data_IF_982825777041
#
_entry.id   IF_982825777041
#
_cell.length_a   1.000
_cell.length_b   1.000
_cell.length_c   1.000
_cell.angle_alpha   90.00
_cell.angle_beta   90.00
_cell.angle_gamma   90.00
#
_symmetry.space_group_name_H-M   'P 1'
#
loop_
_entity.id
_entity.type
_entity.pdbx_description
1 polymer ?
#
# COMPACT_ATOMS: atom_id res chain seq x y z
N UNK A 1 -87.80 -14.88 11.35
CA UNK A 1 -87.15 -16.17 12.45
C UNK A 1 -86.27 -17.28 11.56
N UNK A 2 -85.34 -16.89 11.68
CA UNK A 2 -84.39 -16.54 12.77
C UNK A 2 -82.88 -16.82 11.85
N UNK A 3 -81.85 -15.86 12.22
CA UNK A 3 -80.97 -15.70 11.68
C UNK A 3 -79.57 -16.54 12.39
N UNK A 4 -78.06 -16.34 11.58
CA UNK A 4 -77.09 -17.18 12.04
C UNK A 4 -76.34 -18.37 11.64
N UNK A 5 -75.06 -18.71 11.45
CA UNK A 5 -73.93 -18.26 11.00
C UNK A 5 -72.64 -18.89 10.57
N UNK A 6 -72.15 -18.50 9.82
CA UNK A 6 -70.47 -18.81 9.75
C UNK A 6 -70.11 -20.44 9.81
N UNK A 7 -69.20 -20.84 8.61
CA UNK A 7 -67.67 -20.71 8.78
C UNK A 7 -66.81 -20.76 7.40
N UNK A 8 -66.64 -19.59 7.13
CA UNK A 8 -64.66 -19.69 6.61
C UNK A 8 -64.14 -20.40 5.73
N UNK A 9 -64.33 -20.02 4.38
CA UNK A 9 -63.24 -20.36 3.50
C UNK A 9 -62.10 -19.37 3.56
N UNK A 10 -60.61 -19.71 4.29
CA UNK A 10 -59.61 -18.64 4.17
C UNK A 10 -58.91 -19.49 4.65
N UNK A 11 -57.86 -20.08 3.36
CA UNK A 11 -56.58 -20.84 4.06
C UNK A 11 -55.94 -19.71 2.79
N UNK A 12 -55.40 -18.23 3.70
CA UNK A 12 -54.30 -17.42 3.03
C UNK A 12 -53.23 -18.76 2.87
N UNK A 13 -52.20 -18.76 2.13
CA UNK A 13 -50.54 -19.84 2.51
C UNK A 13 -50.30 -18.34 2.56
N UNK A 14 -49.62 -17.84 4.06
CA UNK A 14 -48.70 -16.59 3.85
C UNK A 14 -47.25 -17.88 3.40
N UNK A 15 -47.02 -17.42 2.31
CA UNK A 15 -45.46 -17.16 1.90
C UNK A 15 -44.91 -16.54 2.27
N UNK A 16 -44.07 -16.52 3.65
CA UNK A 16 -43.11 -16.19 4.91
C UNK A 16 -41.37 -16.59 3.18
N UNK A 17 -41.48 -16.07 2.05
CA UNK A 17 -40.17 -15.53 1.87
C UNK A 17 -39.06 -15.14 2.81
N UNK A 18 -39.00 -16.24 3.56
CA UNK A 18 -37.44 -15.88 3.85
C UNK A 18 -36.40 -15.88 3.18
N UNK A 19 -36.33 -14.70 2.81
CA UNK A 19 -35.27 -14.56 1.99
C UNK A 19 -33.77 -14.71 3.28
N UNK A 20 -33.00 -15.68 2.60
CA UNK A 20 -32.12 -16.67 3.20
C UNK A 20 -30.83 -15.56 2.60
N UNK A 21 -31.08 -14.54 3.30
CA UNK A 21 -29.73 -13.76 3.87
C UNK A 21 -28.04 -14.81 3.94
N UNK A 22 -27.70 -15.67 3.49
CA UNK A 22 -26.64 -16.45 3.36
C UNK A 22 -25.65 -15.46 3.94
N UNK A 23 -25.60 -15.67 4.85
CA UNK A 23 -24.42 -14.52 6.04
C UNK A 23 -22.95 -15.25 5.67
N UNK A 24 -22.32 -15.55 4.77
CA UNK A 24 -20.94 -16.15 4.34
C UNK A 24 -20.17 -15.55 5.04
N UNK A 25 -19.29 -16.69 5.36
CA UNK A 25 -18.42 -15.83 6.32
C UNK A 25 -17.55 -15.29 6.06
N UNK A 26 -16.73 -14.47 6.62
CA UNK A 26 -15.87 -13.09 6.22
C UNK A 26 -14.20 -13.56 6.64
N UNK A 27 -13.72 -13.55 5.13
CA UNK A 27 -12.04 -14.49 5.51
C UNK A 27 -11.56 -13.20 5.84
N UNK A 28 -10.79 -13.63 6.34
CA UNK A 28 -9.21 -13.10 7.33
C UNK A 28 -8.15 -13.02 6.19
N UNK A 29 -8.37 -11.67 5.66
CA UNK A 29 -6.72 -11.20 5.43
C UNK A 29 -5.79 -10.67 6.50
N UNK A 30 -4.75 -10.64 5.99
CA UNK A 30 -3.45 -10.00 6.54
C UNK A 30 -2.99 -9.58 5.71
N UNK A 31 -3.05 -8.28 5.88
CA UNK A 31 -1.63 -7.29 5.08
C UNK A 31 -0.63 -7.06 5.98
N UNK A 32 1.20 -7.10 5.05
CA UNK A 32 1.53 -6.53 5.51
C UNK A 32 1.84 -5.13 5.72
N UNK A 33 1.51 -4.09 4.37
CA UNK A 33 0.98 -2.93 5.34
C UNK A 33 -0.15 -2.51 4.49
N UNK A 34 -0.33 -1.03 5.31
CA UNK A 34 -1.41 -0.25 5.16
C UNK A 34 -2.57 -0.12 3.98
N UNK A 35 -1.52 0.27 2.80
CA UNK A 35 -1.99 0.29 1.73
C UNK A 35 -2.59 -0.58 0.67
N UNK A 36 -2.19 -2.23 1.25
CA UNK A 36 -2.62 -3.33 1.32
C UNK A 36 -3.93 -3.98 1.56
N UNK A 37 -4.20 -3.03 2.99
CA UNK A 37 -5.08 -2.79 4.10
C UNK A 37 -6.18 -2.38 3.50
N UNK A 38 -5.78 -1.00 2.80
CA UNK A 38 -6.90 0.03 2.56
C UNK A 38 -7.47 -0.55 1.02
N UNK A 39 -6.79 -1.52 0.17
CA UNK A 39 -6.82 -2.24 -0.84
C UNK A 39 -7.98 -2.91 -0.95
N UNK A 40 -7.14 -3.75 0.10
CA UNK A 40 -8.09 -5.24 0.62
C UNK A 40 -9.69 -5.07 0.96
N UNK A 41 -9.62 -4.00 1.73
CA UNK A 41 -10.94 -3.60 2.08
C UNK A 41 -12.30 -2.90 1.21
N UNK A 42 -11.36 -2.02 0.15
CA UNK A 42 -11.89 -1.39 -0.97
C UNK A 42 -12.46 -2.89 -1.73
N UNK A 43 -11.93 -3.35 -2.18
CA UNK A 43 -12.16 -4.76 -2.86
C UNK A 43 -13.09 -5.94 -1.92
N UNK A 44 -12.78 -5.70 -1.18
CA UNK A 44 -13.28 -7.05 -0.06
C UNK A 44 -14.83 -6.82 0.34
N UNK A 45 -14.79 -5.45 0.55
CA UNK A 45 -15.80 -5.00 1.31
C UNK A 45 -16.50 -5.60 2.82
N UNK A 46 -17.68 -6.02 2.91
CA UNK A 46 -18.20 -6.47 3.90
C UNK A 46 -17.60 -8.05 4.40
N UNK A 47 -17.18 -8.84 3.04
CA UNK A 47 -17.12 -9.75 3.03
C UNK A 47 -15.69 -9.93 3.82
N UNK A 48 -14.78 -9.14 3.94
CA UNK A 48 -13.62 -9.39 4.22
C UNK A 48 -13.29 -9.02 6.17
N UNK A 49 -12.74 -9.12 6.30
CA UNK A 49 -11.66 -8.74 8.02
C UNK A 49 -9.85 -8.76 7.77
N UNK A 50 -9.81 -7.47 7.68
CA UNK A 50 -8.44 -7.03 7.55
C UNK A 50 -7.37 -6.42 8.48
N UNK A 51 -6.63 -7.24 8.85
CA UNK A 51 -5.52 -6.91 9.55
C UNK A 51 -4.26 -6.16 8.98
N UNK A 52 -3.29 -5.18 9.44
CA UNK A 52 -2.66 -4.52 9.15
C UNK A 52 -1.34 -4.74 9.65
N UNK A 53 -0.39 -5.36 9.35
CA UNK A 53 0.93 -6.10 10.53
C UNK A 53 1.52 -4.83 10.87
N UNK A 54 1.75 -3.92 9.98
CA UNK A 54 2.52 -2.32 10.33
C UNK A 54 1.05 -1.07 10.20
N UNK A 55 1.81 -0.58 10.88
CA UNK A 55 1.17 1.49 10.75
C UNK A 55 1.39 2.16 10.02
N UNK A 56 1.24 3.28 9.88
CA UNK A 56 1.85 4.65 8.89
C UNK A 56 3.20 5.18 8.89
N UNK A 57 3.22 4.42 10.42
CA UNK A 57 4.41 5.31 11.36
C UNK A 57 5.61 4.40 11.48
N UNK A 58 6.13 3.08 10.64
CA UNK A 58 7.18 2.15 11.12
C UNK A 58 7.29 1.75 10.09
N UNK A 59 8.44 1.75 9.55
CA UNK A 59 9.44 1.45 8.90
C UNK A 59 8.86 -0.10 8.40
N UNK A 60 8.39 -0.69 7.31
CA UNK A 60 8.23 -1.93 6.67
C UNK A 60 9.40 -3.33 6.50
N UNK A 61 10.77 -1.94 6.42
CA UNK A 61 12.35 -2.82 6.63
C UNK A 61 12.36 -4.08 7.53
N UNK A 62 11.90 -3.01 9.13
CA UNK A 62 12.35 -3.09 10.41
C UNK A 62 10.49 -3.63 10.83
N UNK A 63 9.92 -5.13 10.64
CA UNK A 63 9.39 -5.00 11.62
C UNK A 63 9.54 -6.51 12.89
N UNK A 64 9.41 -5.90 14.06
CA UNK A 64 9.71 -7.27 14.69
C UNK A 64 8.13 -8.62 14.81
N UNK A 65 8.78 -9.79 14.77
CA UNK A 65 8.01 -10.81 14.73
C UNK A 65 7.41 -11.25 15.91
N UNK A 66 6.39 -10.68 16.23
CA UNK A 66 5.83 -10.79 17.69
C UNK A 66 4.73 -11.98 17.86
N UNK A 67 4.02 -12.63 18.78
CA UNK A 67 3.70 -13.51 19.05
C UNK A 67 2.36 -13.18 18.59
N UNK A 68 1.91 -11.90 18.51
CA UNK A 68 0.22 -11.45 17.84
C UNK A 68 0.26 -11.38 16.56
N UNK A 69 1.27 -11.58 16.02
CA UNK A 69 1.43 -11.17 14.98
C UNK A 69 1.22 -12.33 13.93
N UNK A 70 2.23 -13.75 15.16
CA UNK A 70 2.03 -15.00 14.65
C UNK A 70 0.49 -15.71 14.62
N UNK A 71 -0.22 -15.04 15.59
CA UNK A 71 -1.79 -15.77 15.80
C UNK A 71 -2.77 -15.15 14.80
N UNK A 72 -2.10 -13.74 14.12
CA UNK A 72 -2.89 -13.11 13.05
C UNK A 72 -2.84 -13.89 11.85
N UNK A 73 -1.39 -14.40 11.48
CA UNK A 73 -0.91 -14.84 10.23
C UNK A 73 -1.63 -16.29 10.48
N UNK A 74 -1.53 -17.09 11.45
CA UNK A 74 -2.10 -18.44 11.67
C UNK A 74 -3.46 -18.31 11.53
N UNK A 75 -4.62 -17.58 11.55
CA UNK A 75 -6.04 -17.38 11.18
C UNK A 75 -6.62 -17.18 10.01
N UNK A 76 -5.13 -16.31 8.99
CA UNK A 76 -5.70 -15.53 7.56
C UNK A 76 -5.90 -16.84 6.74
N UNK A 77 -6.97 -16.13 5.90
CA UNK A 77 -6.95 -17.16 4.36
C UNK A 77 -6.82 -16.31 3.69
N UNK A 78 -5.83 -15.37 3.37
CA UNK A 78 -5.32 -14.67 2.37
C UNK A 78 -4.48 -13.41 3.02
N UNK A 79 -3.20 -13.99 2.78
CA UNK A 79 -2.23 -12.98 2.95
C UNK A 79 -1.23 -12.04 1.68
N UNK A 80 -2.02 -10.23 1.99
CA UNK A 80 -1.48 -9.97 0.69
C UNK A 80 0.10 -8.51 1.42
N UNK A 81 0.79 -8.84 0.44
CA UNK A 81 1.89 -8.05 0.74
C UNK A 81 2.75 -7.68 -0.06
N UNK A 82 3.91 -6.34 -0.13
CA UNK A 82 4.92 -6.09 -0.98
C UNK A 82 5.17 -6.96 -1.66
N UNK A 83 5.81 -7.95 -0.82
CA UNK A 83 7.26 -8.27 -1.86
C UNK A 83 8.21 -7.80 -2.24
N UNK A 84 9.07 -8.50 -3.41
CA UNK A 84 10.16 -7.76 -3.75
C UNK A 84 11.46 -7.91 -2.30
N UNK A 85 10.92 -9.13 -1.63
CA UNK A 85 12.21 -8.62 -0.05
C UNK A 85 12.17 -7.59 0.99
N UNK A 86 10.82 -6.29 0.41
CA UNK A 86 10.14 -5.84 1.48
C UNK A 86 10.07 -6.20 2.80
N UNK A 87 9.22 -7.65 3.17
CA UNK A 87 9.58 -8.01 4.64
C UNK A 87 10.23 -9.49 5.07
N UNK A 88 11.52 -9.91 3.77
CA UNK A 88 12.43 -10.77 4.01
C UNK A 88 12.91 -11.14 5.69
N UNK A 89 13.11 -9.79 6.32
CA UNK A 89 13.95 -9.75 7.48
C UNK A 89 12.58 -10.38 8.53
N UNK A 90 11.37 -10.42 8.30
CA UNK A 90 10.23 -11.10 9.65
C UNK A 90 9.20 -11.87 8.97
N UNK A 91 8.36 -11.49 7.92
CA UNK A 91 7.77 -12.81 6.98
C UNK A 91 7.80 -13.60 7.15
N UNK A 92 8.52 -14.56 6.95
CA UNK A 92 9.23 -15.98 7.02
C UNK A 92 9.22 -16.31 8.14
N UNK A 93 9.28 -15.91 8.86
CA UNK A 93 9.22 -15.75 10.87
C UNK A 93 8.18 -16.33 10.85
N UNK A 94 7.29 -14.99 10.72
CA UNK A 94 5.66 -15.32 11.13
C UNK A 94 5.17 -16.73 10.46
N UNK A 95 5.06 -16.65 8.86
CA UNK A 95 5.11 -17.76 8.20
C UNK A 95 5.25 -19.64 8.96
N UNK A 96 6.45 -19.53 9.00
CA UNK A 96 6.97 -20.75 9.45
C UNK A 96 6.30 -21.25 10.75
N UNK A 97 6.48 -20.30 11.76
CA UNK A 97 5.95 -20.05 13.22
C UNK A 97 4.66 -20.07 13.41
N UNK A 98 3.57 -19.83 12.25
CA UNK A 98 2.27 -19.72 12.07
C UNK A 98 1.52 -21.22 11.98
N UNK A 99 2.40 -22.06 11.31
CA UNK A 99 1.71 -23.21 10.68
C UNK A 99 0.54 -22.93 9.61
N UNK A 100 0.65 -21.63 9.17
CA UNK A 100 -0.71 -22.00 8.29
C UNK A 100 -0.26 -22.58 6.52
N UNK A 101 -0.82 -23.12 6.80
CA UNK A 101 -0.90 -24.07 5.25
C UNK A 101 -1.63 -23.13 4.09
N UNK A 102 -2.56 -22.29 4.50
CA UNK A 102 -3.50 -21.60 3.22
C UNK A 102 -2.63 -20.54 2.54
N UNK A 103 -1.60 -20.00 3.60
CA UNK A 103 -0.93 -18.51 2.89
C UNK A 103 0.68 -18.92 2.64
N UNK A 104 0.89 -19.80 2.62
CA UNK A 104 2.41 -20.56 2.07
C UNK A 104 2.82 -20.11 0.72
N UNK A 105 3.95 -19.90 0.29
CA UNK A 105 4.75 -19.74 -1.01
C UNK A 105 3.66 -20.42 -2.05
N UNK A 106 3.33 -20.14 -3.22
CA UNK A 106 2.73 -21.36 -4.12
C UNK A 106 1.69 -21.44 -3.89
N UNK A 107 0.50 -21.22 -2.49
CA UNK A 107 -0.54 -20.88 -2.47
C UNK A 107 -1.66 -20.54 -2.65
N UNK A 108 -3.13 -20.26 -2.85
CA UNK A 108 -4.38 -19.94 -3.18
C UNK A 108 -4.03 -18.20 -2.42
N UNK A 109 -3.75 -18.62 -1.10
CA UNK A 109 -3.46 -17.54 0.47
C UNK A 109 -2.34 -16.75 -0.18
N UNK A 110 -1.80 -16.78 -0.86
CA UNK A 110 -0.41 -16.35 -0.82
C UNK A 110 -0.56 -15.25 -2.30
N UNK A 111 -0.33 -13.85 -1.64
CA UNK A 111 -0.42 -12.95 -2.70
C UNK A 111 0.82 -11.68 -2.44
N UNK A 112 1.41 -11.50 -3.34
CA UNK A 112 2.57 -10.68 -3.39
C UNK A 112 2.54 -9.73 -4.29
N UNK A 113 2.67 -8.24 -4.18
CA UNK A 113 1.83 -7.53 -4.74
C UNK A 113 2.88 -6.70 -6.23
N UNK A 114 4.76 -7.00 -5.98
CA UNK A 114 5.45 -6.89 -6.49
C UNK A 114 5.52 -7.78 -7.68
N UNK A 115 4.57 -9.30 -7.54
CA UNK A 115 4.72 -10.09 -8.54
C UNK A 115 3.91 -9.76 -9.65
N UNK A 116 2.63 -9.00 -9.52
CA UNK A 116 1.71 -8.21 -10.37
C UNK A 116 2.35 -7.20 -11.12
N UNK A 117 3.32 -6.44 -10.99
CA UNK A 117 3.80 -5.71 -11.96
C UNK A 117 5.12 -5.73 -12.51
N UNK A 118 5.72 -4.83 -13.14
CA UNK A 118 7.11 -4.88 -13.76
C UNK A 118 7.76 -3.59 -12.97
N UNK A 119 9.16 -4.29 -11.75
CA UNK A 119 9.70 -3.50 -11.47
C UNK A 119 10.80 -2.78 -11.46
N UNK A 120 11.01 -1.57 -10.86
CA UNK A 120 12.31 -0.51 -11.49
C UNK A 120 13.69 -0.75 -10.17
N UNK A 121 15.04 -0.48 -10.53
CA UNK A 121 16.05 -0.63 -9.90
C UNK A 121 16.12 -1.49 -10.07
N UNK A 122 15.90 -3.20 -10.58
CA UNK A 122 16.77 -4.20 -10.16
C UNK A 122 17.96 -4.32 -10.40
N UNK A 123 18.83 -4.47 -9.54
CA UNK A 123 20.46 -4.36 -9.25
C UNK A 123 20.95 -5.87 -10.49
N UNK A 124 22.02 -5.06 -10.89
CA UNK A 124 22.58 -6.26 -11.97
C UNK A 124 23.60 -6.91 -11.08
N UNK A 125 24.17 -6.22 -10.01
CA UNK A 125 25.15 -7.25 -9.06
C UNK A 125 24.49 -7.16 -7.24
N UNK A 126 24.21 -8.51 -7.34
CA UNK A 126 24.02 -8.49 -5.15
C UNK A 126 25.04 -8.40 -4.30
N UNK A 127 25.45 -7.52 -4.08
CA UNK A 127 26.10 -7.14 -2.77
C UNK A 127 25.44 -6.71 -1.63
N UNK A 128 25.90 -7.43 -0.29
CA UNK A 128 24.97 -6.88 0.72
C UNK A 128 26.23 -5.73 1.88
N UNK A 129 27.15 -5.31 1.06
CA UNK A 129 27.76 -4.32 1.24
C UNK A 129 26.71 -2.84 0.94
N UNK A 130 26.29 -2.99 -0.09
CA UNK A 130 25.17 -1.67 -0.26
C UNK A 130 24.42 -1.90 0.60
N UNK A 131 23.73 -2.06 1.81
CA UNK A 131 23.01 -1.40 2.52
C UNK A 131 21.86 -2.42 2.18
N UNK A 132 20.37 -1.85 2.33
CA UNK A 132 19.40 -2.42 2.62
C UNK A 132 18.61 -2.67 0.74
N UNK A 133 19.59 -3.50 0.09
CA UNK A 133 19.02 -3.80 -1.41
C UNK A 133 18.16 -4.66 -2.09
N UNK A 134 17.25 -4.66 -2.73
CA UNK A 134 16.08 -5.64 -3.05
C UNK A 134 16.68 -6.33 -4.30
N UNK A 135 16.83 -7.41 -4.31
CA UNK A 135 17.54 -8.18 -5.42
C UNK A 135 16.49 -8.54 -6.26
N UNK A 136 14.82 -8.51 -6.31
CA UNK A 136 14.06 -8.32 -7.35
C UNK A 136 13.47 -7.01 -7.71
N UNK A 137 14.23 -6.02 -7.22
CA UNK A 137 14.39 -4.64 -7.44
C UNK A 137 13.74 -3.80 -6.34
N UNK A 138 13.64 -2.41 -6.96
CA UNK A 138 12.71 -1.33 -5.55
C UNK A 138 11.35 -1.88 -5.41
N UNK A 139 10.96 -2.19 -3.80
CA UNK A 139 9.73 -2.77 -3.88
C UNK A 139 8.55 -1.51 -3.07
N UNK A 140 8.74 -0.23 -3.64
CA UNK A 140 8.27 0.76 -3.47
C UNK A 140 6.75 1.21 -4.42
N UNK A 141 6.34 0.02 -4.85
CA UNK A 141 5.41 -0.07 -5.93
C UNK A 141 4.29 0.55 -5.65
N UNK A 142 4.06 0.54 -4.83
CA UNK A 142 2.37 1.74 -3.86
C UNK A 142 2.60 3.16 -4.59
N UNK A 143 3.69 3.54 -4.99
CA UNK A 143 3.89 4.88 -5.06
C UNK A 143 3.48 5.25 -6.64
N UNK A 144 3.16 4.45 -7.56
CA UNK A 144 2.76 4.38 -9.01
C UNK A 144 1.09 4.08 -8.90
N UNK A 145 0.08 5.00 -9.05
CA UNK A 145 -1.20 4.62 -9.35
C UNK A 145 -1.57 4.16 -10.55
N UNK A 146 -0.94 3.87 -11.75
CA UNK A 146 -1.21 2.84 -12.60
C UNK A 146 0.04 1.71 -11.93
N UNK A 147 0.61 0.93 -11.32
CA UNK A 147 0.57 -0.07 -10.90
C UNK A 147 -0.39 -0.88 -9.76
N UNK A 148 -0.81 0.32 -8.93
CA UNK A 148 -1.57 -0.31 -7.76
C UNK A 148 -3.12 -0.50 -9.06
N UNK A 149 -3.22 0.27 -9.87
CA UNK A 149 -4.20 -0.44 -10.64
C UNK A 149 -4.10 -1.70 -10.94
N UNK A 150 -3.20 -2.25 -11.10
CA UNK A 150 -2.64 -3.85 -11.99
C UNK A 150 -2.62 -4.85 -10.66
N UNK A 151 -2.40 -4.49 -9.73
CA UNK A 151 -2.60 -4.59 -8.09
C UNK A 151 -3.72 -4.99 -7.53
N UNK A 152 -4.52 -3.98 -8.18
CA UNK A 152 -6.16 -4.17 -7.43
C UNK A 152 -6.55 -5.02 -8.49
N UNK A 153 -6.72 -4.72 -9.62
CA UNK A 153 -6.89 -5.81 -10.83
C UNK A 153 -6.68 -7.74 -10.17
N UNK A 154 -5.53 -7.64 -10.16
CA UNK A 154 -4.78 -9.18 -9.61
C UNK A 154 -5.36 -9.11 -8.66
N UNK A 155 -6.07 -8.78 -7.56
CA UNK A 155 -6.00 -8.63 -6.35
C UNK A 155 -7.45 -9.27 -5.92
N UNK A 156 -8.36 -8.89 -6.97
CA UNK A 156 -9.68 -8.79 -7.23
C UNK A 156 -9.48 -10.25 -7.44
N UNK A 157 -9.00 -10.52 -8.54
CA UNK A 157 -9.13 -11.77 -9.13
C UNK A 157 -8.84 -12.90 -8.42
N UNK A 158 -7.71 -12.64 -7.15
CA UNK A 158 -7.21 -13.12 -6.34
C UNK A 158 -8.15 -13.55 -5.02
N UNK A 159 -9.08 -12.98 -4.95
CA UNK A 159 -10.66 -12.57 -3.55
C UNK A 159 -11.08 -13.96 -4.31
N UNK A 160 -11.66 -13.39 -5.60
CA UNK A 160 -12.38 -14.30 -6.27
C UNK A 160 -12.07 -16.01 -6.56
N UNK A 161 -11.06 -16.08 -6.16
CA UNK A 161 -9.82 -17.65 -5.81
C UNK A 161 -10.38 -17.97 -4.76
N UNK A 162 -10.25 -17.19 -3.57
CA UNK A 162 -9.99 -17.71 -2.18
C UNK A 162 -11.29 -17.58 -1.81
N UNK A 163 -12.10 -16.79 -1.65
CA UNK A 163 -13.60 -16.49 -1.36
C UNK A 163 -14.69 -17.14 -2.60
N UNK A 164 -15.09 -17.89 -3.22
CA UNK A 164 -15.42 -18.05 -4.75
C UNK A 164 -17.03 -17.77 -4.17
N UNK A 165 -17.25 -17.94 -3.24
CA UNK A 165 -19.39 -17.42 -2.33
C UNK A 165 -19.40 -15.86 -2.79
N UNK A 166 -18.55 -15.21 -2.51
CA UNK A 166 -18.48 -14.10 -2.96
C UNK A 166 -17.75 -13.14 -3.83
N UNK A 167 -18.24 -14.06 -5.31
CA UNK A 167 -17.30 -13.68 -6.42
C UNK A 167 -17.99 -12.46 -6.90
N UNK A 168 -19.08 -12.19 -7.23
CA UNK A 168 -20.20 -11.41 -7.43
C UNK A 168 -19.75 -9.86 -7.17
N UNK A 169 -19.42 -10.34 -5.50
CA UNK A 169 -19.78 -8.82 -4.78
C UNK A 169 -17.86 -8.45 -4.95
N UNK A 170 -16.79 -9.19 -5.57
CA UNK A 170 -15.16 -8.60 -5.66
C UNK A 170 -15.36 -8.35 -6.93
N UNK A 171 -15.97 -8.80 -7.91
CA UNK A 171 -16.33 -8.28 -9.05
C UNK A 171 -16.71 -6.85 -9.23
N UNK A 172 -17.85 -6.60 -8.86
CA UNK A 172 -18.27 -5.31 -8.65
C UNK A 172 -17.72 -4.38 -7.94
N UNK A 173 -16.93 -4.50 -6.23
CA UNK A 173 -16.13 -3.59 -5.84
C UNK A 173 -14.70 -3.75 -6.52
N UNK A 174 -14.03 -4.29 -7.56
CA UNK A 174 -13.27 -4.03 -8.45
C UNK A 174 -13.93 -2.74 -9.70
N UNK A 175 -14.35 -3.67 -10.12
CA UNK A 175 -15.03 -2.46 -11.14
C UNK A 175 -15.16 -1.08 -10.57
N UNK A 176 -15.32 -0.46 -9.93
CA UNK A 176 -15.85 0.27 -8.83
C UNK A 176 -15.18 0.77 -8.52
N UNK A 177 -14.21 0.31 -8.00
CA UNK A 177 -12.61 0.86 -7.48
C UNK A 177 -11.82 0.84 -9.08
N UNK A 178 -11.66 0.38 -9.87
CA UNK A 178 -10.88 1.12 -10.97
C UNK A 178 -11.56 2.17 -11.75
N UNK A 179 -12.79 1.98 -11.61
CA UNK A 179 -13.46 3.23 -11.88
C UNK A 179 -13.03 5.04 -11.18
N UNK A 180 -13.04 5.05 -10.26
CA UNK A 180 -13.23 5.36 -9.17
C UNK A 180 -10.98 5.94 -9.49
N UNK A 181 -10.47 5.04 -9.29
CA UNK A 181 -9.26 5.24 -9.43
C UNK A 181 -8.67 5.85 -10.55
N UNK A 182 -9.21 5.44 -11.80
CA UNK A 182 -9.01 5.94 -12.99
C UNK A 182 -9.33 7.23 -13.23
N UNK A 183 -10.13 7.94 -12.71
CA UNK A 183 -10.72 9.36 -12.46
C UNK A 183 -9.42 10.34 -11.66
N UNK A 184 -9.57 9.28 -10.28
CA UNK A 184 -8.47 10.09 -9.88
C UNK A 184 -7.39 10.36 -10.62
N UNK A 185 -6.56 9.02 -10.90
CA UNK A 185 -5.51 9.40 -11.68
C UNK A 185 -5.32 10.80 -12.59
N UNK A 186 -6.17 10.55 -13.49
CA UNK A 186 -6.42 11.91 -14.37
C UNK A 186 -6.62 13.47 -13.84
N UNK A 187 -7.19 13.19 -12.68
CA UNK A 187 -7.26 14.49 -11.55
C UNK A 187 -5.56 14.92 -11.12
N UNK A 188 -5.17 13.73 -10.24
CA UNK A 188 -3.61 13.89 -9.99
C UNK A 188 -2.60 14.35 -11.42
N UNK A 189 -2.73 13.66 -12.11
CA UNK A 189 -1.96 13.49 -13.41
C UNK A 189 -1.57 15.43 -13.60
N UNK A 190 -3.34 16.08 -14.05
CA UNK A 190 -3.27 17.48 -14.15
C UNK A 190 -2.99 18.36 -13.15
N UNK A 191 -3.23 18.03 -11.76
CA UNK A 191 -2.58 18.90 -11.08
C UNK A 191 -0.98 18.81 -10.60
N UNK A 192 -0.57 17.94 -10.99
CA UNK A 192 1.56 17.52 -11.03
C UNK A 192 1.93 17.63 -11.61
N UNK A 193 1.36 18.55 -12.95
CA UNK A 193 2.32 18.91 -14.42
C UNK A 193 2.93 19.72 -14.04
N UNK A 194 2.83 20.47 -13.18
CA UNK A 194 3.95 21.72 -12.71
C UNK A 194 5.45 20.84 -12.13
N UNK A 195 4.94 19.71 -12.08
CA UNK A 195 6.13 18.43 -11.02
C UNK A 195 7.38 18.44 -12.09
N UNK A 196 6.86 17.94 -13.16
CA UNK A 196 7.78 17.45 -14.27
C UNK A 196 9.19 18.35 -14.17
N UNK A 197 10.18 17.29 -14.30
CA UNK A 197 11.61 18.26 -14.35
C UNK A 197 12.35 18.63 -13.20
N UNK A 198 11.17 18.94 -11.87
CA UNK A 198 11.53 19.32 -10.68
C UNK A 198 12.73 18.37 -10.40
N UNK A 199 14.10 18.88 -9.46
CA UNK A 199 14.81 18.39 -9.01
C UNK A 199 14.49 18.27 -7.81
N UNK A 200 14.91 16.84 -7.02
CA UNK A 200 14.39 16.36 -5.68
C UNK A 200 15.38 15.45 -5.18
N UNK A 201 15.56 16.26 -4.02
CA UNK A 201 16.93 15.15 -2.61
C UNK A 201 15.74 14.48 -2.26
N UNK A 202 16.18 12.89 -1.87
CA UNK A 202 15.07 11.74 -1.22
C UNK A 202 15.84 11.31 -0.14
N UNK A 203 15.40 10.97 1.25
CA UNK A 203 15.92 10.84 2.44
C UNK A 203 16.06 9.23 2.46
N UNK A 204 15.64 8.67 1.86
CA UNK A 204 15.62 7.16 1.15
C UNK A 204 15.15 7.17 -0.30
N UNK A 205 15.75 6.23 -1.32
CA UNK A 205 15.35 5.13 -2.22
C UNK A 205 13.90 5.14 -2.37
N UNK A 206 12.48 5.43 -2.05
CA UNK A 206 11.31 5.02 -1.80
C UNK A 206 10.70 5.68 -2.42
N UNK A 207 11.32 6.59 -3.55
CA UNK A 207 10.09 7.02 -4.30
C UNK A 207 10.37 7.02 -5.45
N UNK A 208 10.97 6.00 -6.03
CA UNK A 208 11.51 5.88 -7.60
C UNK A 208 10.03 5.12 -8.31
N UNK A 209 9.22 5.29 -7.95
CA UNK A 209 7.88 5.05 -8.78
C UNK A 209 7.35 6.53 -8.77
N UNK A 210 7.07 7.01 -7.57
CA UNK A 210 6.73 8.44 -8.02
C UNK A 210 6.95 9.63 -8.90
N UNK A 211 8.44 9.28 -8.64
CA UNK A 211 9.87 10.03 -9.11
C UNK A 211 9.17 9.87 -10.78
N UNK A 212 9.35 8.51 -11.30
CA UNK A 212 9.00 8.33 -12.96
C UNK A 212 7.40 8.89 -13.27
N UNK A 213 6.73 8.74 -12.40
CA UNK A 213 5.47 8.70 -12.94
C UNK A 213 5.09 10.28 -12.64
N UNK A 214 5.53 11.34 -12.01
CA UNK A 214 5.56 12.62 -12.32
C UNK A 214 6.95 13.14 -13.16
N UNK A 215 7.71 12.66 -13.51
CA UNK A 215 9.15 12.97 -14.24
C UNK A 215 9.63 14.03 -13.35
N UNK A 216 9.57 13.33 -11.81
CA UNK A 216 10.41 14.20 -10.63
C UNK A 216 12.18 13.82 -11.31
N UNK A 217 13.47 14.86 -11.12
CA UNK A 217 14.99 14.12 -11.21
C UNK A 217 15.46 13.92 -9.85
N UNK A 218 15.35 12.89 -9.39
CA UNK A 218 16.09 12.82 -8.25
C UNK A 218 17.75 13.09 -8.85
N UNK A 219 18.40 13.98 -7.72
CA UNK A 219 19.67 14.45 -7.79
C UNK A 219 20.60 13.96 -6.87
N UNK A 220 20.21 13.61 -5.75
CA UNK A 220 20.95 12.77 -4.81
C UNK A 220 20.03 12.17 -3.44
N UNK A 221 20.72 11.44 -2.48
CA UNK A 221 19.91 10.77 -1.72
C UNK A 221 20.54 11.38 -0.45
N UNK A 222 20.08 11.56 0.85
CA UNK A 222 20.23 11.77 2.27
C UNK A 222 20.73 10.25 2.51
N UNK A 223 20.49 9.56 2.17
CA UNK A 223 21.33 8.22 3.13
C UNK A 223 22.31 7.87 1.62
N UNK A 224 23.36 7.29 1.94
CA UNK A 224 24.45 6.96 0.88
C UNK A 224 24.12 6.05 1.01
N UNK A 225 23.38 5.01 1.26
CA UNK A 225 23.15 3.76 1.20
C UNK A 225 21.64 3.60 1.57
N UNK A 226 20.97 2.60 1.20
CA UNK A 226 19.65 2.24 1.50
C UNK A 226 19.80 1.39 3.70
N UNK A 227 19.30 2.41 4.33
CA UNK A 227 19.31 2.16 5.84
C UNK A 227 20.59 2.44 6.32
N UNK A 228 21.28 3.25 5.41
CA UNK A 228 22.71 3.72 6.38
C UNK A 228 22.55 5.27 6.80
N UNK A 229 22.16 5.64 7.94
CA UNK A 229 22.29 7.12 8.28
C UNK A 229 23.41 7.78 7.78
N UNK A 230 23.19 9.47 7.47
CA UNK A 230 24.33 9.80 6.83
C UNK A 230 25.02 10.25 7.97
N UNK A 231 26.58 10.36 7.77
CA UNK A 231 27.58 10.98 8.39
C UNK A 231 27.28 12.73 7.90
N UNK A 232 27.77 13.72 9.05
CA UNK A 232 28.00 14.85 8.91
C UNK A 232 29.04 15.07 7.78
N UNK A 233 29.77 14.45 7.44
CA UNK A 233 30.97 14.88 6.38
C UNK A 233 30.31 14.36 5.12
N UNK A 234 29.10 13.10 4.72
CA UNK A 234 28.13 13.28 3.87
C UNK A 234 27.82 14.13 3.39
N UNK A 235 26.75 14.85 4.48
CA UNK A 235 25.64 15.71 4.35
C UNK A 235 26.63 16.96 3.87
N UNK A 236 28.06 17.39 4.13
CA UNK A 236 28.55 18.48 3.95
C UNK A 236 29.12 18.69 2.66
N UNK A 237 29.76 17.34 1.92
CA UNK A 237 29.73 16.99 0.43
C UNK A 237 28.46 16.98 -0.40
N UNK A 238 27.34 16.54 -0.02
CA UNK A 238 26.04 16.60 -0.54
C UNK A 238 25.82 18.35 -0.89
N UNK A 239 25.58 18.95 0.44
CA UNK A 239 25.58 20.49 0.61
C UNK A 239 26.11 21.10 -0.70
N UNK A 240 27.87 21.09 -0.96
CA UNK A 240 28.44 21.74 -1.75
C UNK A 240 28.42 20.87 -3.13
N UNK A 241 27.48 19.90 -3.36
CA UNK A 241 26.41 19.26 -4.73
C UNK A 241 25.70 20.58 -4.86
N UNK A 242 24.56 20.79 -3.83
CA UNK A 242 23.80 21.03 -4.12
C UNK A 242 23.75 22.61 -4.47
N UNK A 243 24.90 23.45 -4.03
CA UNK A 243 24.96 24.57 -4.17
C UNK A 243 25.36 24.83 -5.90
N UNK A 244 26.01 23.75 -6.39
CA UNK A 244 26.29 23.59 -7.79
C UNK A 244 25.07 23.62 -8.68
N UNK A 245 24.09 22.35 -8.08
CA UNK A 245 22.74 21.87 -8.74
C UNK A 245 21.72 21.78 -7.86
N UNK A 246 21.17 23.33 -7.75
CA UNK A 246 20.34 22.96 -6.66
C UNK A 246 19.07 22.02 -6.74
N UNK A 247 18.27 21.57 -5.79
CA UNK A 247 17.10 20.62 -5.83
C UNK A 247 16.09 21.91 -5.52
N UNK A 248 14.85 21.47 -5.52
CA UNK A 248 13.95 22.39 -5.27
C UNK A 248 12.78 21.59 -4.00
N UNK A 249 13.30 20.59 -3.68
CA UNK A 249 12.29 20.03 -2.69
C UNK A 249 13.31 19.19 -2.11
N UNK A 250 12.75 18.34 -0.35
CA UNK A 250 13.99 17.23 -0.17
C UNK A 250 12.89 16.28 0.59
N UNK A 251 12.23 15.35 -0.38
CA UNK A 251 11.69 14.43 0.42
C UNK A 251 11.96 13.58 1.25
N UNK A 252 10.86 13.31 2.08
CA UNK A 252 11.11 12.52 3.21
C UNK A 252 9.64 11.79 4.25
N UNK A 253 9.54 10.43 4.21
CA UNK A 253 9.03 9.83 4.48
C UNK A 253 8.29 10.34 5.94
N UNK A 254 7.28 10.02 6.91
CA UNK A 254 7.07 10.75 7.72
C UNK A 254 7.24 10.02 9.02
N UNK A 255 7.34 8.78 8.78
CA UNK A 255 8.19 7.75 9.68
C UNK A 255 9.70 7.57 10.40
N UNK A 256 10.53 8.59 9.20
CA UNK A 256 11.83 9.19 9.22
C UNK A 256 12.55 9.38 9.79
N UNK A 257 13.76 9.70 10.17
CA UNK A 257 14.35 10.94 11.43
C UNK A 257 14.76 11.86 9.99
N UNK A 258 14.02 13.24 10.71
CA UNK A 258 13.96 14.22 10.16
C UNK A 258 14.82 15.13 9.91
N UNK A 259 15.97 14.79 11.06
CA UNK A 259 17.07 15.55 11.17
C UNK A 259 17.70 15.78 10.09
N UNK A 260 18.59 14.66 9.39
CA UNK A 260 19.48 15.27 8.28
C UNK A 260 18.66 15.76 7.20
N UNK A 261 17.60 16.19 6.77
CA UNK A 261 16.53 16.18 6.01
C UNK A 261 16.87 18.39 5.91
N UNK A 262 15.95 18.55 7.50
CA UNK A 262 16.00 19.84 8.18
C UNK A 262 17.32 19.88 8.61
N UNK A 263 18.35 19.71 8.79
CA UNK A 263 19.64 19.93 8.68
C UNK A 263 20.43 20.69 7.38
N UNK A 264 19.64 19.85 6.36
CA UNK A 264 20.36 20.05 4.70
C UNK A 264 19.39 21.53 4.46
N UNK A 265 17.91 21.61 4.82
CA UNK A 265 16.80 22.88 4.31
C UNK A 265 17.66 23.31 4.72
N UNK A 266 17.76 24.09 6.24
CA UNK A 266 18.34 25.24 7.11
C UNK A 266 19.46 25.54 6.62
N UNK A 267 20.13 24.77 5.71
CA UNK A 267 21.30 25.87 4.88
C UNK A 267 21.64 25.68 3.54
N UNK A 268 20.03 25.46 2.75
CA UNK A 268 19.96 25.18 0.97
C UNK A 268 18.41 26.11 1.34
N UNK A 269 17.87 26.52 2.19
CA UNK A 269 16.96 26.75 1.96
C UNK A 269 15.87 26.31 1.27
N UNK A 270 15.74 25.19 0.42
CA UNK A 270 15.13 24.10 0.31
C UNK A 270 14.33 23.35 0.38
N UNK A 271 12.83 23.27 0.91
CA UNK A 271 12.12 22.97 1.33
C UNK A 271 11.81 21.41 1.88
N UNK A 272 11.56 21.14 3.01
CA UNK A 272 11.46 19.58 2.99
C UNK A 272 9.58 19.42 2.98
N UNK A 273 9.36 18.39 2.55
CA UNK A 273 8.39 18.05 2.11
C UNK A 273 7.96 16.43 2.79
N UNK A 274 7.67 16.13 4.20
CA UNK A 274 7.17 15.45 4.81
C UNK A 274 5.84 13.76 4.08
N UNK A 275 6.48 12.94 3.55
CA UNK A 275 4.80 12.56 2.69
C UNK A 275 4.39 11.15 3.24
N UNK A 276 3.61 10.83 3.27
CA UNK A 276 2.87 9.65 4.39
C UNK A 276 2.80 8.73 3.61
N UNK A 277 4.05 7.50 4.40
CA UNK A 277 4.16 6.95 3.52
C UNK A 277 3.37 5.66 3.00
N UNK A 278 2.49 5.45 3.83
CA UNK A 278 1.08 4.71 3.89
C UNK A 278 -0.32 5.31 4.26
N UNK A 279 -1.35 4.83 4.09
CA UNK A 279 -2.36 5.39 4.11
C UNK A 279 -2.45 5.20 5.78
N UNK A 280 -3.48 6.23 6.76
CA UNK A 280 -3.64 5.51 8.24
C UNK A 280 -5.04 5.09 8.42
N UNK A 281 -5.15 4.28 9.73
CA UNK A 281 -5.94 3.87 9.61
C UNK A 281 -7.00 4.11 9.54
N UNK A 282 -8.00 2.96 8.95
CA UNK A 282 -9.31 3.61 7.53
C UNK A 282 -9.29 4.53 7.04
N UNK A 283 -7.96 4.90 6.51
CA UNK A 283 -8.14 5.95 5.12
C UNK A 283 -8.27 4.80 3.89
N UNK A 284 -8.78 5.61 2.78
CA UNK A 284 -8.83 4.70 1.26
C UNK A 284 -7.78 4.81 0.79
N UNK A 285 -7.65 4.64 -0.28
CA UNK A 285 -6.07 4.38 -0.96
C UNK A 285 -6.05 5.72 -1.97
N UNK A 286 -7.57 6.07 -2.60
CA UNK A 286 -7.59 7.56 -3.17
C UNK A 286 -7.24 8.53 -2.46
N UNK A 287 -7.81 8.71 -0.99
CA UNK A 287 -7.82 9.56 -0.14
C UNK A 287 -6.09 9.74 0.03
N UNK A 288 -5.51 8.90 0.30
CA UNK A 288 -3.98 8.92 0.79
C UNK A 288 -3.01 9.26 -0.34
N UNK A 289 -3.32 8.73 -1.42
CA UNK A 289 -2.57 8.86 -2.60
C UNK A 289 -3.20 10.40 -3.03
N UNK A 290 -4.14 11.23 -2.85
CA UNK A 290 -4.52 12.42 -3.03
C UNK A 290 -3.86 13.48 -2.34
N UNK A 291 -4.07 12.99 -1.14
CA UNK A 291 -2.84 13.70 0.25
C UNK A 291 -1.68 13.70 -0.44
N UNK A 292 -1.03 12.75 -0.96
CA UNK A 292 0.41 12.56 -1.38
C UNK A 292 0.69 13.75 -2.71
N UNK A 293 -0.33 14.02 -3.70
CA UNK A 293 -0.37 14.76 -4.46
C UNK A 293 -0.34 16.05 -3.65
N UNK A 294 -1.18 16.44 -2.91
CA UNK A 294 -1.52 17.87 -2.57
C UNK A 294 -0.66 18.33 -1.79
N UNK A 295 0.29 17.34 -0.77
CA UNK A 295 1.54 17.53 -0.16
C UNK A 295 2.77 17.83 -1.18
N UNK A 296 3.25 17.11 -2.58
CA UNK A 296 3.77 17.77 -3.36
C UNK A 296 3.52 19.01 -4.16
N UNK A 297 2.40 19.34 -4.43
CA UNK A 297 2.31 20.61 -5.11
C UNK A 297 1.85 21.77 -4.15
N UNK A 298 1.61 21.37 -2.73
CA UNK A 298 1.56 22.76 -1.73
C UNK A 298 2.67 23.74 -1.38
N UNK A 299 3.73 23.52 -2.35
CA UNK A 299 5.48 24.12 -2.00
C UNK A 299 5.17 25.44 -2.98
N UNK A 300 4.31 26.33 -3.03
CA UNK A 300 3.70 27.15 -4.06
C UNK A 300 2.44 28.28 -2.87
N UNK A 301 3.36 28.37 -1.47
CA UNK A 301 2.73 29.51 -0.76
C UNK A 301 3.31 29.95 0.32
#
# INVERSE_FOLDING_TARGET
MLYQWITKTGLAVLLLSFGLNAAYAKINVFACEPEWAALSRQLGGSAVKVFSATTAQQDPHHIQARPSLIAKVRRADLLVCTGAELEVGWLPLLLRKSGNGKIQSGQAGYFMAANQVALLEKPAVLDRSLGDIHAAGNPHIHFDPHRIQQIANALTQRLMRVDPANRSLYQQNGQQFAQQWQQAIKKWQQKTQTLQGKRVVVSHNSWVYLEQWLGLKKIATLEPKPGIPPSSAYLSKLLTQLKQNPAEMILSATYQNQKPAHWLSKKTSIPVISLSFSPVKNETLIVWFGRIVDQLIGVHL
#
